data_IF_150975987821
#
_entry.id   IF_150975987821
#
_cell.length_a   1.000
_cell.length_b   1.000
_cell.length_c   1.000
_cell.angle_alpha   90.00
_cell.angle_beta   90.00
_cell.angle_gamma   90.00
#
_symmetry.space_group_name_H-M   'P 1'
#
loop_
_entity.id
_entity.type
_entity.pdbx_description
1 polymer ?
#
# COMPACT_ATOMS: atom_id res chain seq x y z
N UNK A 1 -12.76 -18.56 6.05
CA UNK A 1 -11.63 -17.19 5.82
C UNK A 1 -12.47 -16.10 5.91
N UNK A 2 -13.38 -15.04 6.51
CA UNK A 2 -13.71 -13.89 6.42
C UNK A 2 -13.09 -12.98 5.39
N UNK A 3 -13.54 -12.44 4.62
CA UNK A 3 -13.15 -11.32 3.44
C UNK A 3 -12.89 -10.41 4.60
N UNK A 4 -11.83 -9.88 4.55
CA UNK A 4 -10.95 -8.65 5.27
C UNK A 4 -12.04 -7.28 4.91
N UNK A 5 -12.31 -6.75 6.08
CA UNK A 5 -12.71 -5.63 5.85
C UNK A 5 -12.09 -4.31 5.14
N UNK A 6 -12.54 -3.49 5.06
CA UNK A 6 -11.90 -2.00 4.03
C UNK A 6 -10.72 -1.25 4.76
N UNK A 7 -11.06 -1.34 6.17
CA UNK A 7 -9.82 -1.23 7.08
C UNK A 7 -8.64 -1.39 7.51
N UNK A 8 -9.16 -3.14 7.30
CA UNK A 8 -7.65 -3.72 7.60
C UNK A 8 -6.91 -4.04 5.87
N UNK A 9 -7.68 -4.09 4.86
CA UNK A 9 -7.11 -4.13 3.54
C UNK A 9 -6.11 -2.20 3.77
N UNK A 10 -6.47 -1.43 4.19
CA UNK A 10 -5.74 -0.47 4.30
C UNK A 10 -4.53 -0.33 5.20
N UNK A 11 -4.69 -0.78 6.13
CA UNK A 11 -3.67 -1.55 7.13
C UNK A 11 -2.40 -2.18 6.14
N UNK A 12 -3.08 -2.95 5.49
CA UNK A 12 -2.02 -3.85 4.45
C UNK A 12 -1.41 -2.62 3.23
N UNK A 13 -1.52 -2.45 2.62
CA UNK A 13 -1.19 -1.62 2.01
C UNK A 13 -0.31 -0.52 2.63
N UNK A 14 -0.73 0.11 3.93
CA UNK A 14 0.39 0.90 4.70
C UNK A 14 1.53 0.04 5.00
N UNK A 15 1.51 -1.21 5.31
CA UNK A 15 2.73 -1.91 5.16
C UNK A 15 3.09 -2.05 4.61
N UNK A 16 2.93 -2.17 2.99
CA UNK A 16 3.61 -2.68 2.45
C UNK A 16 4.16 -1.80 1.79
N UNK A 17 3.51 -0.39 1.76
CA UNK A 17 4.39 0.78 1.10
C UNK A 17 5.65 0.84 2.51
N UNK A 18 5.44 0.56 3.46
CA UNK A 18 6.67 0.65 4.01
C UNK A 18 7.41 0.05 3.93
N UNK A 19 7.60 -1.30 4.09
CA UNK A 19 7.89 -2.59 3.75
C UNK A 19 8.95 -2.08 2.45
N UNK A 20 8.54 -2.16 1.07
CA UNK A 20 9.21 -1.41 0.12
C UNK A 20 10.00 0.10 -0.01
N UNK A 21 9.05 0.69 0.67
CA UNK A 21 10.39 1.76 1.00
C UNK A 21 11.50 1.23 1.66
N UNK A 22 11.88 0.49 2.77
CA UNK A 22 13.03 0.09 3.20
C UNK A 22 13.31 -0.79 2.47
N UNK A 23 13.10 -0.95 1.49
CA UNK A 23 13.71 -2.50 0.74
C UNK A 23 14.39 -1.20 -0.59
N UNK A 24 13.38 -0.22 -1.32
CA UNK A 24 14.35 0.62 -1.87
C UNK A 24 15.45 1.50 -1.35
N UNK A 25 15.34 1.33 -0.18
CA UNK A 25 16.43 2.40 0.50
C UNK A 25 17.62 1.11 0.75
N UNK A 26 17.55 -0.24 0.65
CA UNK A 26 18.32 -1.24 0.57
C UNK A 26 18.84 -1.72 -0.40
N UNK A 27 18.13 -1.36 -1.36
CA UNK A 27 18.77 -1.90 -2.47
C UNK A 27 19.60 -2.18 -3.02
N UNK A 28 20.18 -2.80 -3.80
CA UNK A 28 21.71 -3.37 -4.16
C UNK A 28 22.29 -2.04 -5.21
N UNK A 29 21.24 -2.00 -6.23
CA UNK A 29 21.34 -0.88 -7.19
C UNK A 29 20.13 -0.27 -7.99
N UNK A 30 19.89 0.71 -8.57
CA UNK A 30 19.08 2.27 -9.04
C UNK A 30 18.10 1.03 -9.81
N UNK A 31 18.30 -0.09 -10.28
CA UNK A 31 17.17 -0.78 -11.13
C UNK A 31 16.24 -1.77 -10.02
N UNK A 32 16.70 -2.43 -9.01
CA UNK A 32 15.80 -2.71 -8.16
C UNK A 32 15.12 -1.58 -7.15
N UNK A 33 16.28 -0.50 -6.29
CA UNK A 33 15.78 0.30 -5.89
C UNK A 33 14.31 1.22 -6.93
N UNK A 34 14.39 1.02 -8.36
CA UNK A 34 13.05 2.06 -8.90
C UNK A 34 12.10 0.79 -8.92
N UNK A 35 12.63 -0.16 -8.58
CA UNK A 35 11.26 -1.36 -8.68
C UNK A 35 10.65 -1.40 -7.55
N UNK A 36 11.38 -1.09 -5.98
CA UNK A 36 10.57 -1.20 -4.93
C UNK A 36 9.59 0.33 -4.65
N UNK A 37 10.16 1.18 -5.46
CA UNK A 37 9.99 2.76 -5.65
C UNK A 37 8.17 2.02 -6.17
N UNK A 38 8.23 1.74 -7.22
CA UNK A 38 6.82 1.82 -8.16
C UNK A 38 5.83 0.99 -7.45
N UNK A 39 6.86 0.03 -6.49
CA UNK A 39 5.69 -0.94 -6.00
C UNK A 39 5.02 -0.16 -4.48
N UNK A 40 6.08 0.72 -3.78
CA UNK A 40 5.69 1.45 -2.82
C UNK A 40 4.68 2.39 -3.18
N UNK A 41 4.90 2.90 -4.34
CA UNK A 41 3.53 4.12 -5.29
C UNK A 41 2.21 3.08 -5.39
N UNK A 42 2.40 1.83 -5.69
CA UNK A 42 1.52 1.28 -5.96
C UNK A 42 0.64 0.64 -4.61
N UNK A 43 1.28 0.65 -3.73
CA UNK A 43 0.40 0.59 -1.80
C UNK A 43 -0.20 1.67 -1.66
N UNK A 44 0.43 2.87 -2.15
CA UNK A 44 -0.03 4.18 -1.35
C UNK A 44 -0.88 4.75 -2.76
N UNK A 45 -1.34 4.13 -3.60
CA UNK A 45 -2.54 4.46 -4.38
C UNK A 45 -3.54 3.33 -4.15
N UNK A 46 -3.51 1.77 -4.07
CA UNK A 46 -4.03 1.19 -3.21
C UNK A 46 -5.12 1.52 -1.84
N UNK A 47 -4.40 2.26 -1.08
CA UNK A 47 -4.26 2.70 0.27
C UNK A 47 -5.57 3.78 0.30
N UNK A 48 -5.17 4.79 -0.81
CA UNK A 48 -6.14 5.95 -1.33
C UNK A 48 -7.50 4.85 -1.71
N UNK A 49 -7.30 4.56 -2.59
CA UNK A 49 -8.94 4.02 -3.08
C UNK A 49 -9.39 3.25 -2.14
N UNK A 50 -8.91 2.68 -1.27
CA UNK A 50 -9.45 2.09 -0.02
C UNK A 50 -9.97 2.86 1.29
N UNK A 51 -9.27 4.33 1.20
CA UNK A 51 -10.02 5.15 1.77
C UNK A 51 -10.80 6.30 1.32
N UNK A 52 -11.44 6.36 0.14
CA UNK A 52 -12.21 6.77 -0.68
C UNK A 52 -13.58 5.64 -0.59
N UNK A 53 -12.97 4.41 -0.28
CA UNK A 53 -14.05 3.16 -0.49
C UNK A 53 -14.68 2.93 1.17
N UNK A 54 -13.74 3.34 2.45
CA UNK A 54 -14.52 3.45 3.33
C UNK A 54 -14.89 4.80 3.63
N UNK A 55 -14.58 5.91 3.59
CA UNK A 55 -15.77 6.90 3.44
C UNK A 55 -17.27 6.72 2.43
N UNK A 56 -16.99 6.19 1.45
CA UNK A 56 -18.20 5.62 0.98
C UNK A 56 -19.33 5.27 1.69
N UNK A 57 -18.84 3.73 2.08
CA UNK A 57 -19.48 2.66 3.17
C UNK A 57 -19.79 3.68 4.55
N UNK A 58 -19.26 4.62 5.47
CA UNK A 58 -19.49 5.40 6.50
C UNK A 58 -20.96 6.02 5.77
N UNK A 59 -20.93 6.93 4.46
CA UNK A 59 -21.92 7.83 4.08
C UNK A 59 -23.11 7.23 3.68
N UNK A 60 -23.44 5.50 4.23
CA UNK A 60 -24.24 4.91 3.42
C UNK A 60 -25.56 4.44 4.22
#
# INVERSE_FOLDING_TARGET
>A
MSEPDTEELKAVQLQREATEQELARAAADEHEAAQHDRRAQKAHYLQEKLAERAESEQDR
#
